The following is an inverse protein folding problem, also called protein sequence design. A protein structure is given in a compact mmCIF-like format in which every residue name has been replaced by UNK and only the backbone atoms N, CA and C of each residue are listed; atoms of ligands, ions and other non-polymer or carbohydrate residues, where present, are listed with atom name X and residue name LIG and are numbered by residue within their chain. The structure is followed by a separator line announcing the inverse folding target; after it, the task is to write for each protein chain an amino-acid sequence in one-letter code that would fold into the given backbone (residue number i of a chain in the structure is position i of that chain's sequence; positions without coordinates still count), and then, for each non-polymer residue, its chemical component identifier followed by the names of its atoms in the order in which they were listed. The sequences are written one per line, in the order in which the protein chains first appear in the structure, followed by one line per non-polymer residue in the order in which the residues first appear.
data_IF_288872843726
#
_entry.id   IF_288872843726
#
_cell.length_a   1.000
_cell.length_b   1.000
_cell.length_c   1.000
_cell.angle_alpha   90.00
_cell.angle_beta   90.00
_cell.angle_gamma   90.00
#
_symmetry.space_group_name_H-M   'P 1'
#
loop_
_entity.id
_entity.type
_entity.pdbx_description
1 polymer ?
#
# COMPACT_ATOMS: atom_id res chain seq x y z
N UNK A 1 19.76 1.33 4.15
CA UNK A 1 18.75 2.94 4.58
C UNK A 1 17.31 2.04 4.10
N UNK A 2 16.12 2.33 5.05
CA UNK A 2 14.84 2.30 4.47
C UNK A 2 14.21 3.22 3.73
N UNK A 3 13.14 2.77 3.34
CA UNK A 3 12.14 3.88 2.46
C UNK A 3 11.33 4.91 3.46
N UNK A 4 11.61 6.21 3.03
CA UNK A 4 10.27 6.77 3.93
C UNK A 4 8.64 6.20 3.17
N UNK A 5 8.05 6.48 4.28
CA UNK A 5 6.60 5.65 3.73
C UNK A 5 5.69 6.58 4.94
N UNK A 6 4.06 6.65 4.68
CA UNK A 6 3.41 6.62 5.46
C UNK A 6 2.29 5.70 6.26
N UNK A 7 2.00 5.17 7.13
CA UNK A 7 1.16 4.29 7.91
C UNK A 7 0.17 5.23 7.54
N UNK A 8 -1.02 4.10 7.55
CA UNK A 8 -3.03 4.29 7.72
C UNK A 8 -3.51 3.22 7.83
N UNK A 9 -3.93 3.81 9.58
CA UNK A 9 -4.89 2.58 9.61
C UNK A 9 -5.84 2.58 9.51
N UNK A 10 -6.96 1.84 8.61
CA UNK A 10 -8.14 1.77 8.39
C UNK A 10 -8.97 1.58 9.44
N UNK A 11 -8.84 1.24 10.14
CA UNK A 11 -9.66 0.97 12.01
C UNK A 11 -9.81 2.62 12.92
N UNK A 12 -8.81 4.13 12.22
CA UNK A 12 -8.90 4.82 12.21
C UNK A 12 -9.34 6.06 11.34
N UNK A 13 -8.71 5.82 10.23
CA UNK A 13 -8.80 6.94 9.20
C UNK A 13 -10.01 5.88 8.00
N UNK A 14 -11.02 6.82 8.14
CA UNK A 14 -12.20 6.59 7.34
C UNK A 14 -11.66 6.69 5.66
N UNK A 15 -10.75 7.57 5.47
CA UNK A 15 -10.20 7.92 4.40
C UNK A 15 -9.23 6.83 3.37
N UNK A 16 -8.67 6.29 4.86
CA UNK A 16 -7.90 4.92 3.82
C UNK A 16 -8.94 3.96 3.19
N UNK A 17 -10.27 3.43 4.02
CA UNK A 17 -11.08 2.64 3.48
C UNK A 17 -11.46 2.57 1.92
N UNK A 18 -11.43 4.57 1.86
CA UNK A 18 -12.48 5.19 0.68
C UNK A 18 -11.33 4.88 -0.40
N UNK A 19 -10.28 5.00 0.18
CA UNK A 19 -8.86 4.77 -1.13
C UNK A 19 -8.82 3.31 -1.41
N UNK A 20 -8.91 2.53 -0.22
CA UNK A 20 -8.93 1.19 -0.85
C UNK A 20 -10.49 0.57 -1.80
N UNK A 21 -11.29 1.02 -1.51
CA UNK A 21 -12.42 1.70 -2.67
C UNK A 21 -12.65 1.42 -3.97
N UNK A 22 -11.95 2.74 -3.78
CA UNK A 22 -11.11 3.43 -5.23
C UNK A 22 -10.17 1.99 -6.15
N UNK A 23 -9.60 2.03 -5.52
CA UNK A 23 -8.18 0.90 -5.94
C UNK A 23 -9.17 -0.39 -6.05
N UNK A 24 -10.27 -0.15 -6.11
CA UNK A 24 -10.90 -2.10 -6.14
C UNK A 24 -10.71 -3.44 -4.97
N UNK A 25 -9.36 -3.13 -3.80
CA UNK A 25 -9.05 -4.03 -2.91
C UNK A 25 -9.77 -3.64 -2.18
N UNK A 26 -10.28 -4.76 -1.43
CA UNK A 26 -11.28 -4.78 0.04
C UNK A 26 -10.42 -5.50 0.92
N UNK A 27 -9.06 -5.51 1.01
CA UNK A 27 -8.41 -6.44 1.99
C UNK A 27 -6.89 -5.44 2.29
N UNK A 28 -6.48 -5.71 3.52
CA UNK A 28 -5.20 -5.18 4.14
C UNK A 28 -4.02 -6.26 4.68
N UNK A 29 -2.81 -6.27 4.51
CA UNK A 29 -2.28 -4.65 4.07
C UNK A 29 -2.15 -4.40 2.74
N UNK A 30 -2.25 -3.24 2.41
CA UNK A 30 -1.91 -2.69 0.77
C UNK A 30 -0.96 -1.90 0.73
N UNK A 31 -0.08 -1.77 0.04
CA UNK A 31 1.44 -0.90 -0.33
C UNK A 31 1.07 -0.34 -1.12
N UNK A 32 1.06 1.02 -1.37
CA UNK A 32 1.10 2.00 -2.69
C UNK A 32 2.70 2.53 -2.89
N UNK A 33 3.49 2.47 -4.14
CA UNK A 33 4.56 2.74 -4.43
C UNK A 33 4.50 3.98 -5.27
N UNK A 34 5.30 5.46 -5.17
CA UNK A 34 4.71 6.25 -6.14
C UNK A 34 3.15 6.95 -6.45
N UNK A 35 2.64 6.55 -6.05
CA UNK A 35 0.76 6.96 -6.49
C UNK A 35 0.41 5.88 -7.34
N UNK A 36 1.15 4.93 -8.36
CA UNK A 36 0.97 4.29 -8.99
C UNK A 36 0.98 2.99 -8.86
N UNK A 37 1.50 2.11 -8.02
CA UNK A 37 2.30 0.57 -8.37
C UNK A 37 1.03 0.34 -6.93
N UNK A 38 0.67 -0.59 -6.90
CA UNK A 38 -0.64 -1.43 -5.99
C UNK A 38 0.59 -2.51 -5.31
N UNK A 39 0.58 -2.79 -4.37
CA UNK A 39 0.82 -4.34 -4.39
C UNK A 39 -0.27 -4.91 -2.59
N UNK A 40 -0.82 -6.01 -2.87
CA UNK A 40 -1.83 -6.38 -2.14
C UNK A 40 -1.11 -7.58 -1.72
N UNK A 41 -1.14 -7.61 0.09
CA UNK A 41 -0.58 -8.23 1.01
C UNK A 41 0.88 -7.85 0.94
N UNK A 42 2.08 -9.13 1.42
CA UNK A 42 3.41 -9.10 1.60
C UNK A 42 4.51 -9.69 0.73
N UNK A 43 3.86 -9.16 -0.75
CA UNK A 43 4.38 -9.98 -1.59
C UNK A 43 6.18 -9.71 -1.80
N UNK A 44 6.94 -10.14 -1.00
CA UNK A 44 8.38 -9.81 -0.79
C UNK A 44 9.42 -9.58 -2.37
N UNK A 45 8.84 -10.38 -2.95
CA UNK A 45 9.61 -10.13 -4.57
C UNK A 45 9.04 -8.90 -5.57
N UNK A 46 7.66 -8.67 -5.09
CA UNK A 46 7.02 -7.26 -5.66
C UNK A 46 7.33 -6.37 -5.40
N UNK A 47 7.41 -6.15 -3.86
CA UNK A 47 8.07 -5.07 -3.06
C UNK A 47 9.64 -4.98 -3.17
N UNK A 48 10.49 -6.01 -3.06
CA UNK A 48 12.10 -5.77 -3.87
C UNK A 48 12.04 -5.24 -4.97
N UNK A 49 11.04 -5.60 -6.23
CA UNK A 49 11.27 -5.02 -7.42
C UNK A 49 10.71 -3.68 -7.17
N UNK A 50 9.94 -3.15 -6.76
CA UNK A 50 8.98 -1.76 -7.07
C UNK A 50 9.83 -0.73 -5.81
N UNK A 51 10.97 -1.39 -4.64
CA UNK A 51 11.68 -0.34 -3.58
C UNK A 51 12.82 -0.06 -4.15
N UNK A 52 13.33 -1.35 -5.23
CA UNK A 52 14.82 -1.23 -5.88
C UNK A 52 15.14 -0.20 -6.76
N UNK A 53 14.62 0.92 -6.94
CA UNK A 53 14.33 1.61 -8.26
C UNK A 53 14.72 3.29 -7.82
#
# INVERSE_FOLDING_TARGET
MGAPYTERDVTQDPGAIAELQKLGVMTTPVTVIDGTTVIVGFDVEKLRGALSG
#
